data_IF_972282512018
#
_entry.id   IF_972282512018
#
_cell.length_a   1.000
_cell.length_b   1.000
_cell.length_c   1.000
_cell.angle_alpha   90.00
_cell.angle_beta   90.00
_cell.angle_gamma   90.00
#
_symmetry.space_group_name_H-M   'P 1'
#
loop_
_entity.id
_entity.type
_entity.pdbx_description
1 polymer ?
#
# COMPACT_ATOMS: atom_id res chain seq x y z
N UNK A 1 -34.23 -57.27 -21.23
CA UNK A 1 -34.53 -57.07 -22.62
C UNK A 1 -32.69 -56.42 -23.20
N UNK A 2 -31.89 -57.03 -23.61
CA UNK A 2 -31.30 -56.90 -25.11
C UNK A 2 -29.92 -55.87 -24.92
N UNK A 3 -28.91 -56.08 -24.58
CA UNK A 3 -28.00 -56.30 -25.28
C UNK A 3 -27.72 -55.39 -26.60
N UNK A 4 -26.47 -54.87 -26.33
CA UNK A 4 -25.66 -54.56 -27.63
C UNK A 4 -24.48 -53.71 -27.03
N UNK A 5 -23.01 -54.29 -26.27
CA UNK A 5 -22.12 -54.85 -27.90
C UNK A 5 -21.10 -53.96 -28.47
N UNK A 6 -20.58 -53.26 -28.27
CA UNK A 6 -19.10 -53.77 -28.78
C UNK A 6 -18.96 -53.15 -30.68
N UNK A 7 -18.27 -52.12 -31.17
CA UNK A 7 -17.13 -53.43 -32.30
C UNK A 7 -15.40 -51.88 -32.21
N UNK A 8 -14.16 -52.94 -31.96
CA UNK A 8 -13.25 -52.16 -31.80
C UNK A 8 -13.17 -52.88 -33.42
N UNK A 9 -12.87 -52.31 -34.69
CA UNK A 9 -12.33 -52.00 -36.06
C UNK A 9 -10.60 -51.71 -36.17
N UNK A 10 -10.25 -52.58 -35.81
CA UNK A 10 -8.06 -52.24 -36.76
C UNK A 10 -9.02 -52.55 -38.38
N UNK A 11 -8.10 -51.78 -39.32
CA UNK A 11 -7.95 -51.82 -40.23
C UNK A 11 -6.72 -51.24 -40.97
N UNK A 12 -5.61 -52.49 -40.89
CA UNK A 12 -4.52 -52.37 -42.39
C UNK A 12 -4.71 -52.47 -43.29
N UNK A 13 -4.23 -51.49 -44.38
CA UNK A 13 -4.27 -51.88 -45.60
C UNK A 13 -3.00 -51.09 -46.09
N UNK A 14 -2.47 -51.32 -47.26
CA UNK A 14 -1.24 -51.30 -47.70
C UNK A 14 -0.83 -50.72 -48.83
N UNK A 15 -0.18 -49.77 -49.10
CA UNK A 15 0.99 -48.78 -50.55
C UNK A 15 -0.06 -48.35 -51.57
N UNK A 16 0.35 -47.46 -51.81
CA UNK A 16 1.15 -47.06 -52.70
C UNK A 16 1.69 -45.50 -53.00
N UNK A 17 3.01 -45.75 -53.58
CA UNK A 17 3.79 -44.64 -54.30
C UNK A 17 3.29 -43.72 -54.97
N UNK A 18 3.03 -42.58 -55.39
CA UNK A 18 3.05 -41.78 -55.96
C UNK A 18 3.79 -40.14 -55.77
N UNK A 19 4.89 -40.33 -56.55
CA UNK A 19 5.91 -39.25 -56.50
C UNK A 19 5.43 -38.03 -57.38
N UNK A 20 4.63 -36.94 -56.49
CA UNK A 20 4.71 -35.69 -57.44
C UNK A 20 5.68 -34.75 -56.67
N UNK A 21 6.02 -34.35 -57.06
CA UNK A 21 6.93 -33.09 -57.04
C UNK A 21 6.34 -31.65 -56.81
N UNK A 22 6.42 -30.87 -55.68
CA UNK A 22 6.51 -30.02 -55.34
C UNK A 22 7.08 -29.46 -53.99
N UNK A 23 8.57 -28.95 -54.56
CA UNK A 23 9.15 -27.95 -53.43
C UNK A 23 8.41 -26.75 -53.33
N UNK A 24 7.71 -27.22 -51.72
CA UNK A 24 7.67 -26.23 -50.63
C UNK A 24 8.36 -25.68 -49.74
N UNK A 25 9.23 -24.68 -50.35
CA UNK A 25 10.66 -24.02 -49.06
C UNK A 25 9.82 -23.56 -48.09
N UNK A 26 9.70 -23.99 -46.97
CA UNK A 26 9.44 -23.91 -45.94
C UNK A 26 10.39 -23.20 -45.52
N UNK A 27 10.23 -21.55 -45.35
CA UNK A 27 11.04 -20.24 -45.25
C UNK A 27 10.76 -20.50 -43.55
N UNK A 28 11.14 -20.89 -42.88
CA UNK A 28 11.72 -21.23 -41.50
C UNK A 28 12.44 -19.41 -41.80
N UNK A 29 11.22 -18.59 -41.49
CA UNK A 29 12.00 -17.53 -40.51
C UNK A 29 12.42 -16.79 -39.30
N UNK A 30 13.74 -17.06 -39.02
CA UNK A 30 14.49 -17.29 -37.77
C UNK A 30 13.25 -16.16 -36.44
N UNK A 31 12.92 -16.65 -35.78
CA UNK A 31 12.29 -15.91 -34.35
C UNK A 31 13.46 -15.96 -33.94
N UNK A 32 14.34 -14.56 -34.23
CA UNK A 32 14.80 -13.33 -33.53
C UNK A 32 14.75 -13.93 -31.92
N UNK A 33 14.25 -14.59 -30.88
CA UNK A 33 14.83 -14.47 -29.43
C UNK A 33 15.00 -13.29 -29.16
N UNK A 34 14.32 -12.30 -29.15
CA UNK A 34 14.57 -10.68 -28.52
C UNK A 34 15.44 -11.54 -26.88
N UNK A 35 16.53 -11.89 -27.07
CA UNK A 35 17.25 -11.67 -25.57
C UNK A 35 17.01 -10.18 -25.13
N UNK A 36 16.31 -10.06 -24.04
CA UNK A 36 15.91 -8.85 -23.34
C UNK A 36 17.21 -8.79 -22.83
N UNK A 37 18.14 -7.69 -23.65
CA UNK A 37 19.21 -7.39 -23.02
C UNK A 37 18.87 -6.62 -21.51
N UNK A 38 18.80 -7.27 -20.70
CA UNK A 38 18.99 -6.70 -19.12
C UNK A 38 19.24 -4.95 -19.00
N UNK A 39 17.82 -3.86 -19.56
CA UNK A 39 18.36 -2.74 -19.73
C UNK A 39 18.56 -2.43 -18.00
N UNK A 40 20.21 -2.36 -18.15
CA UNK A 40 20.86 -1.83 -17.13
C UNK A 40 19.79 -0.28 -16.51
N UNK A 41 19.22 -0.11 -16.13
CA UNK A 41 17.99 1.12 -15.33
C UNK A 41 19.34 2.31 -14.92
N UNK A 42 19.20 3.41 -14.95
CA UNK A 42 20.26 4.20 -14.30
C UNK A 42 19.97 3.86 -12.69
N UNK A 43 20.93 3.28 -12.15
CA UNK A 43 20.83 2.76 -11.28
C UNK A 43 21.44 4.06 -9.86
N UNK A 44 22.48 4.67 -10.50
CA UNK A 44 22.29 6.28 -10.19
C UNK A 44 21.82 6.82 -9.46
N UNK A 45 20.88 7.14 -10.81
CA UNK A 45 19.82 7.87 -10.39
C UNK A 45 18.66 7.66 -9.32
N UNK A 46 17.97 6.28 -9.37
CA UNK A 46 17.33 5.97 -8.63
C UNK A 46 17.47 5.88 -7.07
N UNK A 47 19.14 5.70 -6.85
CA UNK A 47 20.03 5.95 -5.70
C UNK A 47 19.88 7.61 -5.64
N UNK A 48 20.41 8.50 -6.00
CA UNK A 48 19.95 9.57 -6.01
C UNK A 48 18.67 10.49 -5.70
N UNK A 49 17.82 9.88 -6.05
CA UNK A 49 15.85 10.01 -5.76
C UNK A 49 15.61 9.26 -4.84
N UNK A 50 16.15 8.23 -3.92
CA UNK A 50 15.86 7.66 -2.58
C UNK A 50 14.96 6.88 -2.83
N UNK A 51 15.13 5.60 -4.23
CA UNK A 51 13.94 5.38 -4.98
C UNK A 51 14.82 3.62 -4.76
N UNK A 52 13.75 2.41 -4.77
CA UNK A 52 14.16 1.58 -4.93
C UNK A 52 14.65 0.89 -6.34
N UNK A 53 15.99 0.06 -6.46
CA UNK A 53 16.96 -0.21 -7.70
C UNK A 53 15.33 -1.02 -9.13
N UNK A 54 15.41 0.12 -10.30
CA UNK A 54 14.42 -1.10 -10.86
C UNK A 54 14.87 -2.14 -11.49
N UNK A 55 13.54 -3.00 -11.00
CA UNK A 55 14.15 -4.48 -11.34
C UNK A 55 12.83 -5.27 -12.32
N UNK A 56 11.88 -4.88 -12.88
CA UNK A 56 10.67 -4.66 -13.35
C UNK A 56 9.82 -5.55 -12.39
N UNK A 57 9.51 -5.89 -11.28
CA UNK A 57 9.26 -7.41 -10.42
C UNK A 57 8.51 -6.46 -8.99
N UNK A 58 7.70 -7.03 -8.50
CA UNK A 58 7.28 -6.90 -7.51
C UNK A 58 8.38 -5.94 -6.00
N UNK A 59 8.87 -5.45 -5.53
CA UNK A 59 10.28 -5.45 -4.44
C UNK A 59 9.11 -4.59 -3.49
N UNK A 60 9.89 -4.96 -1.98
CA UNK A 60 9.26 -4.46 -0.52
C UNK A 60 10.21 -4.65 0.24
N UNK A 61 10.64 -3.75 0.52
CA UNK A 61 11.81 -3.66 1.83
C UNK A 61 11.10 -2.61 2.80
N UNK A 62 11.37 -3.99 4.06
CA UNK A 62 10.92 -2.99 4.99
C UNK A 62 12.14 -2.80 6.14
N UNK A 63 12.10 -1.54 6.70
CA UNK A 63 13.26 -1.02 7.57
C UNK A 63 13.49 -2.23 9.45
N UNK A 64 14.67 -2.19 9.83
CA UNK A 64 14.51 -3.48 11.10
C UNK A 64 14.06 -2.22 12.11
N UNK A 65 13.20 -3.51 12.75
CA UNK A 65 12.65 -2.58 14.26
C UNK A 65 14.16 -1.64 14.57
N UNK A 66 14.20 -0.92 15.31
CA UNK A 66 14.86 0.39 15.94
C UNK A 66 15.10 -0.15 17.41
N UNK A 67 16.17 0.68 18.30
CA UNK A 67 16.75 0.09 19.46
C UNK A 67 15.09 -0.03 20.37
N UNK A 68 13.89 0.55 20.02
CA UNK A 68 12.94 0.90 20.74
C UNK A 68 12.00 -0.33 20.52
N UNK A 69 12.32 -0.88 19.45
CA UNK A 69 10.75 -1.63 18.39
C UNK A 69 9.80 -0.82 17.69
N UNK A 70 10.56 0.08 17.97
CA UNK A 70 9.66 1.18 16.43
C UNK A 70 10.11 0.74 15.35
N UNK A 71 8.81 0.73 14.07
CA UNK A 71 9.17 0.34 12.97
C UNK A 71 9.43 1.49 12.48
N UNK A 72 10.52 1.92 11.26
CA UNK A 72 11.48 2.50 10.61
C UNK A 72 11.34 3.31 9.30
N UNK A 73 10.48 2.67 8.78
CA UNK A 73 10.21 2.56 6.96
C UNK A 73 9.73 1.19 6.47
N UNK A 74 8.93 1.19 5.23
CA UNK A 74 8.49 0.49 4.67
C UNK A 74 8.54 0.78 3.08
N UNK A 75 9.20 0.28 2.05
CA UNK A 75 9.05 1.12 0.67
C UNK A 75 8.70 -0.53 -0.24
N UNK A 76 7.86 0.15 -0.96
CA UNK A 76 7.53 -0.61 -2.04
C UNK A 76 7.69 -0.45 -3.43
N UNK A 77 7.83 -1.05 -4.62
CA UNK A 77 7.69 -1.20 -5.96
C UNK A 77 6.82 -2.45 -6.41
N UNK A 78 6.10 -1.57 -7.31
CA UNK A 78 4.69 -2.48 -7.95
C UNK A 78 3.91 -1.98 -9.00
N UNK A 79 3.52 -2.72 -9.86
CA UNK A 79 2.84 -2.66 -10.63
C UNK A 79 0.49 -3.00 -10.53
N UNK A 80 -0.23 -2.75 -11.03
CA UNK A 80 -1.10 -3.28 -10.70
C UNK A 80 -1.54 -4.63 -10.46
N UNK A 81 -0.79 -5.14 -11.31
CA UNK A 81 -0.76 -6.89 -11.52
C UNK A 81 0.01 -7.37 -10.13
N UNK A 82 0.72 -6.59 -9.09
CA UNK A 82 1.16 -7.14 -8.15
C UNK A 82 0.08 -6.85 -6.80
N UNK A 83 -0.52 -6.24 -6.84
CA UNK A 83 -1.45 -6.02 -5.50
C UNK A 83 -2.22 -7.66 -5.23
N UNK A 84 -2.80 -7.67 -3.94
CA UNK A 84 -2.55 -8.85 -3.57
C UNK A 84 -3.87 -9.57 -4.09
N UNK A 85 -4.68 -10.06 -4.47
CA UNK A 85 -5.84 -11.54 -4.71
C UNK A 85 -6.31 -11.58 -3.73
N UNK A 86 -5.45 -12.30 -2.24
CA UNK A 86 -6.25 -12.72 -0.63
C UNK A 86 -7.07 -11.78 -0.17
N UNK A 87 -7.96 -12.23 0.48
CA UNK A 87 -8.79 -11.29 1.56
C UNK A 87 -8.43 -10.96 2.41
N UNK A 88 -8.23 -9.50 2.87
CA UNK A 88 -7.39 -9.14 4.06
C UNK A 88 -7.76 -9.59 5.33
N UNK A 89 -6.98 -9.72 6.57
CA UNK A 89 -7.66 -9.91 7.60
C UNK A 89 -8.48 -9.48 8.02
N UNK A 90 -9.63 -10.03 8.65
CA UNK A 90 -10.71 -9.02 9.34
C UNK A 90 -9.82 -8.26 10.28
N UNK A 91 -9.30 -8.55 11.09
CA UNK A 91 -8.51 -8.27 12.57
C UNK A 91 -7.24 -8.29 12.46
N UNK A 92 -6.43 -7.60 12.88
CA UNK A 92 -5.37 -7.39 12.94
C UNK A 92 -5.02 -7.25 14.55
N UNK A 93 -3.81 -8.39 15.13
CA UNK A 93 -3.50 -8.84 16.76
C UNK A 93 -2.09 -8.56 17.22
N UNK A 94 -1.33 -8.29 16.38
CA UNK A 94 0.01 -7.28 16.34
C UNK A 94 0.12 -5.67 16.89
N UNK A 95 0.16 -5.61 18.46
CA UNK A 95 0.15 -4.40 19.41
C UNK A 95 1.47 -3.58 18.91
N UNK A 96 1.82 -2.84 18.01
CA UNK A 96 3.13 -1.95 17.91
C UNK A 96 3.67 -1.00 19.19
N UNK A 97 5.14 -0.96 19.43
CA UNK A 97 4.68 0.03 20.59
C UNK A 97 4.29 1.26 21.03
N UNK A 98 4.32 1.48 22.15
CA UNK A 98 3.38 2.53 22.49
C UNK A 98 1.95 2.10 22.22
N UNK A 99 1.35 1.27 22.11
CA UNK A 99 -0.21 0.83 21.21
C UNK A 99 -0.95 1.42 22.81
N UNK A 100 -1.87 2.03 22.94
CA UNK A 100 -2.85 2.41 23.72
C UNK A 100 -4.25 2.92 22.97
N UNK A 101 -5.10 1.95 22.96
CA UNK A 101 -6.14 2.28 22.21
C UNK A 101 -7.89 3.03 23.00
N UNK A 102 -8.08 3.90 23.17
CA UNK A 102 -9.33 4.56 23.74
C UNK A 102 -10.48 4.90 22.97
N UNK A 103 -11.37 4.58 23.47
CA UNK A 103 -13.10 5.19 22.92
C UNK A 103 -12.98 6.21 23.44
N UNK A 104 -13.64 7.40 22.65
CA UNK A 104 -13.22 8.95 23.36
C UNK A 104 -14.70 9.27 22.14
N UNK A 105 -14.99 9.91 23.07
CA UNK A 105 -15.88 11.28 22.43
C UNK A 105 -15.66 12.12 21.31
N UNK A 106 -16.14 12.22 20.36
CA UNK A 106 -15.90 13.49 19.40
C UNK A 106 -17.03 14.47 18.84
N UNK A 107 -17.23 15.08 18.05
CA UNK A 107 -17.67 15.97 17.86
C UNK A 107 -18.65 16.71 18.86
N UNK A 108 -20.07 17.00 19.10
CA UNK A 108 -20.60 17.56 19.68
C UNK A 108 -21.12 16.59 21.45
N UNK A 109 -20.17 15.80 21.49
CA UNK A 109 -20.05 14.61 22.22
C UNK A 109 -21.10 13.62 22.34
N UNK A 110 -21.87 13.39 21.16
CA UNK A 110 -23.13 12.59 20.93
C UNK A 110 -22.61 11.06 20.57
N UNK A 111 -21.15 11.01 20.09
CA UNK A 111 -20.49 9.82 19.31
C UNK A 111 -19.39 9.68 19.94
N UNK A 112 -18.84 8.38 20.14
CA UNK A 112 -17.74 7.43 20.22
C UNK A 112 -16.89 6.80 19.18
N UNK A 113 -15.75 6.93 19.35
CA UNK A 113 -14.76 6.18 18.42
C UNK A 113 -13.83 6.14 19.21
N UNK A 114 -12.73 4.32 18.70
CA UNK A 114 -11.69 4.57 18.66
C UNK A 114 -10.70 5.75 18.31
N UNK A 115 -9.92 6.06 19.36
CA UNK A 115 -8.65 6.84 18.89
C UNK A 115 -7.55 6.43 18.51
N UNK A 116 -7.14 5.29 18.14
CA UNK A 116 -6.01 4.85 17.19
C UNK A 116 -6.21 3.50 16.38
N UNK A 117 -5.58 3.20 15.24
CA UNK A 117 -5.66 2.07 14.75
C UNK A 117 -4.14 1.49 14.58
N UNK A 118 -4.09 0.14 14.89
CA UNK A 118 -2.59 -0.65 13.55
C UNK A 118 -2.87 0.09 12.52
N UNK A 119 -1.95 0.94 12.35
CA UNK A 119 -2.08 2.21 10.81
C UNK A 119 -0.56 0.97 10.37
N UNK A 120 -1.00 0.60 9.03
CA UNK A 120 0.14 0.07 8.15
C UNK A 120 1.11 1.11 7.59
N UNK A 121 2.07 1.03 7.33
CA UNK A 121 2.85 1.73 6.76
C UNK A 121 2.95 1.60 4.94
N UNK A 122 3.39 0.67 4.26
CA UNK A 122 1.98 0.72 3.22
C UNK A 122 0.87 -0.65 3.45
N UNK A 123 0.00 0.32 3.23
CA UNK A 123 -1.17 -0.43 3.11
C UNK A 123 -1.45 -1.74 2.46
N UNK A 124 -2.33 -2.29 2.78
CA UNK A 124 -2.67 -4.06 2.44
C UNK A 124 -2.83 -4.27 0.93
N UNK A 125 -3.55 -3.33 0.52
CA UNK A 125 -3.66 -3.55 -0.97
C UNK A 125 -2.60 -3.26 -2.12
N UNK A 126 -1.43 -2.73 -1.57
CA UNK A 126 -0.22 -3.06 -1.88
C UNK A 126 0.30 -3.87 -1.49
N UNK A 127 0.56 -4.41 -0.51
CA UNK A 127 1.91 -5.05 0.50
C UNK A 127 1.56 -6.28 1.08
N UNK A 128 0.01 -6.27 1.00
CA UNK A 128 -0.87 -8.01 1.58
C UNK A 128 -0.23 -7.96 2.83
N UNK A 129 0.32 -7.64 3.55
CA UNK A 129 0.73 -7.94 4.84
C UNK A 129 -0.32 -7.33 5.51
N UNK A 130 -0.43 -8.22 7.01
CA UNK A 130 -1.62 -8.39 8.34
C UNK A 130 -0.87 -7.99 9.01
N UNK A 131 -0.45 -9.04 10.30
CA UNK A 131 0.68 -8.42 11.48
C UNK A 131 1.90 -8.46 11.52
N UNK A 132 2.13 -7.78 10.67
CA UNK A 132 3.95 -7.43 9.85
C UNK A 132 4.33 -6.25 10.86
N UNK A 133 5.32 -6.99 11.94
CA UNK A 133 5.63 -5.44 12.86
C UNK A 133 6.19 -4.56 11.94
N UNK A 134 6.95 -4.20 11.26
CA UNK A 134 7.98 -3.51 10.45
C UNK A 134 6.70 -2.87 9.70
N UNK A 135 5.46 -2.94 9.77
CA UNK A 135 4.84 -2.12 8.41
C UNK A 135 3.38 -1.86 9.51
N UNK A 136 3.81 -1.59 10.77
CA UNK A 136 2.59 -1.24 11.64
C UNK A 136 3.07 -0.40 13.07
N UNK A 137 2.24 1.16 13.53
CA UNK A 137 2.37 2.05 13.90
C UNK A 137 1.45 2.29 14.86
N UNK A 138 0.88 2.66 15.85
CA UNK A 138 -0.02 3.71 16.02
C UNK A 138 -0.67 4.93 15.34
N UNK A 139 -1.23 5.02 14.75
CA UNK A 139 -1.99 5.89 13.84
C UNK A 139 -3.26 6.46 14.32
N UNK A 140 -3.19 7.48 14.93
CA UNK A 140 -4.77 8.04 14.77
C UNK A 140 -6.16 7.39 13.27
N UNK A 141 -6.77 7.10 14.24
CA UNK A 141 -8.02 6.68 13.14
C UNK A 141 -8.58 8.19 12.19
N UNK A 142 -7.95 9.88 12.51
CA UNK A 142 -8.23 10.62 11.30
C UNK A 142 -6.85 10.70 10.81
N UNK A 143 -5.80 10.12 11.08
CA UNK A 143 -4.80 9.93 10.25
C UNK A 143 -4.84 8.66 9.30
N UNK A 144 -5.52 8.04 9.29
CA UNK A 144 -5.30 6.46 8.90
C UNK A 144 -6.62 6.27 7.81
N UNK A 145 -7.65 6.86 7.83
CA UNK A 145 -9.05 6.50 7.88
C UNK A 145 -9.23 7.91 7.53
N UNK A 146 -8.98 9.39 7.73
CA UNK A 146 -9.37 10.47 7.65
C UNK A 146 -11.25 10.97 7.96
N UNK A 147 -10.99 9.85 8.91
CA UNK A 147 -12.28 10.23 10.14
C UNK A 147 -12.13 9.86 11.33
N UNK A 148 -13.07 10.19 12.64
CA UNK A 148 -12.88 9.38 13.79
C UNK A 148 -13.83 7.92 13.33
N UNK A 149 -14.31 7.83 12.40
CA UNK A 149 -15.46 6.36 12.47
C UNK A 149 -15.55 6.07 10.91
N UNK A 150 -15.27 5.37 10.22
CA UNK A 150 -15.12 4.59 9.27
C UNK A 150 -14.53 5.62 8.22
N UNK A 151 -14.75 5.54 6.94
CA UNK A 151 -13.25 6.38 5.93
C UNK A 151 -14.01 7.64 5.54
N UNK A 152 -12.85 8.54 4.95
CA UNK A 152 -13.34 9.59 4.23
C UNK A 152 -12.05 9.69 3.50
N UNK A 153 -12.26 9.46 2.50
CA UNK A 153 -10.79 9.33 1.26
C UNK A 153 -11.14 10.59 0.59
N UNK A 154 -11.72 11.88 1.11
CA UNK A 154 -11.55 13.27 0.52
C UNK A 154 -10.75 14.34 2.27
N UNK A 155 -10.39 13.63 2.69
CA UNK A 155 -9.91 14.52 3.57
C UNK A 155 -8.26 14.15 3.80
N UNK A 156 -8.08 15.30 2.89
CA UNK A 156 -5.85 15.07 2.48
C UNK A 156 -4.93 15.31 3.92
N UNK A 157 -5.01 15.31 4.78
CA UNK A 157 -4.81 14.75 6.05
C UNK A 157 -4.58 13.20 6.35
N UNK A 158 -5.09 12.39 5.53
CA UNK A 158 -5.21 11.25 5.90
C UNK A 158 -3.98 9.80 5.27
N UNK A 159 -3.73 9.10 5.52
CA UNK A 159 -3.15 7.87 4.87
C UNK A 159 -3.98 7.75 2.97
N UNK A 160 -5.62 7.36 3.57
CA UNK A 160 -6.63 6.89 2.59
C UNK A 160 -6.55 7.42 1.52
N UNK A 161 -6.85 8.84 1.49
CA UNK A 161 -6.83 9.99 0.73
C UNK A 161 -5.74 9.81 -0.42
N UNK A 162 -4.36 9.54 -0.08
CA UNK A 162 -3.03 9.22 -0.96
C UNK A 162 -2.99 7.92 -1.53
N UNK A 163 -2.86 6.59 -0.75
CA UNK A 163 -3.28 5.60 -1.13
C UNK A 163 -4.64 4.63 -1.80
N UNK A 164 -5.63 5.71 -1.90
CA UNK A 164 -6.53 5.13 -3.16
C UNK A 164 -6.73 5.82 -4.18
N UNK A 165 -5.75 6.82 -4.42
CA UNK A 165 -5.40 7.61 -5.86
C UNK A 165 -4.33 6.96 -6.24
N UNK A 166 -3.04 7.00 -5.42
CA UNK A 166 -1.82 5.29 -5.93
C UNK A 166 -2.42 4.67 -6.77
N UNK A 167 -3.85 3.85 -5.98
CA UNK A 167 -4.10 2.78 -6.41
C UNK A 167 -4.35 2.92 -7.82
N UNK A 168 -6.02 4.13 -7.66
CA UNK A 168 -6.12 4.55 -8.97
C UNK A 168 -4.89 4.80 -10.04
N UNK A 169 -4.05 5.44 -9.73
CA UNK A 169 -3.37 5.58 -11.07
C UNK A 169 -2.17 4.35 -11.68
N UNK A 170 -2.13 3.33 -10.51
CA UNK A 170 -2.02 1.83 -10.77
C UNK A 170 -3.07 1.55 -11.55
N UNK A 171 -3.48 1.29 -11.45
CA UNK A 171 -5.38 0.29 -11.93
C UNK A 171 -5.21 1.61 -13.83
N UNK A 172 -5.03 2.35 -14.00
CA UNK A 172 -5.35 3.61 -14.91
C UNK A 172 -3.62 3.28 -15.86
N UNK A 173 -2.92 3.04 -15.41
CA UNK A 173 -1.41 2.75 -15.91
C UNK A 173 -1.05 0.91 -15.80
N UNK A 174 -1.63 0.17 -16.09
CA UNK A 174 -1.18 -0.99 -15.73
C UNK A 174 0.35 -1.89 -15.96
N UNK A 175 0.87 -0.85 -16.66
CA UNK A 175 2.32 -1.31 -16.99
C UNK A 175 3.34 -0.65 -16.40
N UNK A 176 3.03 0.40 -15.83
CA UNK A 176 4.05 1.09 -15.05
C UNK A 176 4.24 0.74 -13.57
N UNK A 177 5.09 1.30 -12.99
CA UNK A 177 5.31 0.61 -11.31
C UNK A 177 4.85 1.97 -10.64
N UNK A 178 4.69 2.11 -9.10
CA UNK A 178 4.53 2.82 -8.55
C UNK A 178 5.87 2.52 -7.55
N UNK A 179 6.60 3.50 -7.31
CA UNK A 179 8.17 3.03 -6.31
C UNK A 179 7.37 4.38 -4.97
N UNK A 180 7.01 3.65 -3.94
CA UNK A 180 6.12 4.31 -2.62
C UNK A 180 6.85 3.69 -1.39
N UNK A 181 7.24 4.82 -0.76
CA UNK A 181 7.93 4.79 0.28
C UNK A 181 7.35 5.15 1.87
N UNK A 182 6.66 4.68 2.76
CA UNK A 182 6.39 5.70 3.48
C UNK A 182 7.57 5.14 5.39
N UNK A 183 7.66 6.57 5.91
CA UNK A 183 8.32 6.95 6.94
C UNK A 183 7.78 7.53 8.24
N UNK A 184 7.93 6.65 9.06
CA UNK A 184 7.01 7.29 10.37
C UNK A 184 8.59 7.75 11.17
N UNK A 185 8.16 9.82 11.20
CA UNK A 185 8.75 10.51 11.93
C UNK A 185 8.89 10.80 13.23
N UNK A 186 9.57 10.02 14.11
CA UNK A 186 9.25 10.02 15.76
C UNK A 186 10.49 11.34 16.84
N UNK A 187 10.06 11.95 17.69
CA UNK A 187 11.02 12.69 18.37
C UNK A 187 11.13 11.85 19.26
N UNK A 188 12.78 12.01 19.19
CA UNK A 188 13.47 11.36 20.04
C UNK A 188 13.41 9.81 20.74
N UNK A 189 12.57 9.80 21.81
CA UNK A 189 11.91 8.70 22.54
C UNK A 189 11.08 8.29 22.60
N UNK A 190 10.12 9.08 21.69
CA UNK A 190 8.80 8.68 21.73
C UNK A 190 8.21 7.61 21.20
N UNK A 191 7.77 6.75 21.38
CA UNK A 191 6.84 5.56 20.74
C UNK A 191 5.97 5.40 19.72
N UNK A 192 5.26 6.62 19.53
CA UNK A 192 4.18 7.30 18.52
C UNK A 192 5.03 8.49 17.79
N UNK A 193 5.13 8.03 16.37
CA UNK A 193 5.55 9.00 15.53
C UNK A 193 4.75 9.94 15.36
N UNK A 194 5.32 11.27 15.31
CA UNK A 194 4.36 12.81 15.66
C UNK A 194 3.75 12.90 13.60
N UNK A 195 4.62 12.15 12.93
CA UNK A 195 4.19 12.35 11.47
C UNK A 195 4.30 11.04 11.00
N UNK A 196 4.05 11.10 10.10
CA UNK A 196 4.55 10.12 8.86
C UNK A 196 4.49 10.58 7.15
N UNK A 197 5.41 10.60 6.75
CA UNK A 197 5.89 11.02 5.27
C UNK A 197 5.48 9.71 4.35
N UNK A 198 4.80 10.34 3.31
CA UNK A 198 4.60 9.32 2.22
C UNK A 198 5.29 9.85 0.94
N UNK A 199 6.18 8.97 0.33
CA UNK A 199 7.26 9.61 -0.61
C UNK A 199 6.47 8.96 -2.05
N UNK A 200 6.14 9.46 -3.08
CA UNK A 200 5.67 8.50 -4.49
C UNK A 200 6.17 8.97 -5.49
N UNK A 201 6.60 8.12 -6.61
CA UNK A 201 6.61 8.14 -7.70
C UNK A 201 6.47 7.42 -9.10
N UNK A 202 6.15 7.46 -10.48
CA UNK A 202 5.83 6.58 -11.51
C UNK A 202 7.19 5.72 -12.26
N UNK A 203 6.73 4.72 -12.52
CA UNK A 203 8.13 4.30 -13.34
C UNK A 203 7.80 3.59 -14.35
N UNK A 204 7.77 4.49 -15.77
CA UNK A 204 7.63 3.42 -16.77
C UNK A 204 8.04 2.54 -17.56
N UNK A 205 7.98 1.74 -18.58
CA UNK A 205 8.47 0.10 -18.54
C UNK A 205 9.88 0.32 -19.14
N UNK A 206 10.09 1.84 -19.12
CA UNK A 206 11.75 2.22 -19.68
C UNK A 206 12.47 2.61 -18.71
N UNK A 207 12.15 2.53 -17.34
CA UNK A 207 12.73 3.02 -16.00
C UNK A 207 12.99 4.48 -15.75
N UNK A 208 12.13 5.50 -17.20
CA UNK A 208 11.90 6.99 -16.90
C UNK A 208 10.77 7.25 -15.17
N UNK A 209 11.28 8.01 -14.61
CA UNK A 209 10.71 8.86 -12.99
C UNK A 209 9.30 9.41 -14.15
N UNK A 210 8.36 9.16 -13.44
CA UNK A 210 6.47 10.30 -14.13
C UNK A 210 6.34 10.95 -12.63
N UNK A 211 5.89 12.02 -12.48
CA UNK A 211 5.80 12.59 -11.85
C UNK A 211 4.35 12.39 -11.43
N UNK A 212 3.55 11.72 -9.76
CA UNK A 212 2.52 11.49 -9.98
C UNK A 212 1.40 12.76 -9.42
N UNK A 213 0.48 13.18 -9.76
CA UNK A 213 -0.76 14.59 -9.31
C UNK A 213 -1.83 13.86 -8.76
N UNK A 214 -1.96 14.01 -7.43
CA UNK A 214 -3.09 13.60 -6.39
C UNK A 214 -4.09 14.39 -6.43
N UNK A 215 -3.65 16.13 -6.43
CA UNK A 215 -4.39 17.18 -6.15
C UNK A 215 -4.51 17.47 -4.46
N UNK A 216 -3.36 16.60 -3.93
CA UNK A 216 -3.07 17.26 -2.68
C UNK A 216 -2.46 18.40 -2.20
N UNK A 217 -3.55 19.74 -1.63
CA UNK A 217 -2.43 20.66 -0.98
C UNK A 217 -1.11 20.37 -0.27
N UNK A 218 -0.82 19.30 -0.02
CA UNK A 218 0.61 18.92 0.78
C UNK A 218 1.48 18.24 0.09
N UNK A 219 1.31 18.11 -0.90
CA UNK A 219 2.19 17.74 -2.58
C UNK A 219 3.45 18.24 -2.33
N UNK A 220 4.50 17.86 -2.63
CA UNK A 220 5.83 18.81 -2.65
C UNK A 220 7.00 17.48 -3.37
N UNK A 221 7.39 18.27 -4.83
CA UNK A 221 7.88 17.54 -5.74
C UNK A 221 9.22 18.01 -5.73
N UNK A 222 10.19 16.99 -5.59
CA UNK A 222 11.60 17.30 -5.69
C UNK A 222 12.44 17.51 -7.46
N UNK A 223 13.30 17.34 -7.03
CA UNK A 223 14.11 17.57 -8.48
C UNK A 223 13.89 16.69 -9.53
N UNK A 224 13.58 15.19 -8.67
CA UNK A 224 13.61 13.71 -9.59
C UNK A 224 12.32 13.41 -9.82
N UNK A 225 11.23 14.75 -9.61
CA UNK A 225 9.92 14.00 -9.77
C UNK A 225 8.94 13.68 -8.55
N UNK A 226 9.81 13.26 -8.00
CA UNK A 226 9.70 12.37 -6.22
C UNK A 226 8.04 13.16 -5.29
N UNK A 227 7.31 13.06 -5.43
CA UNK A 227 6.41 13.53 -4.27
C UNK A 227 6.69 13.36 -3.19
N UNK A 228 6.59 14.55 -2.05
CA UNK A 228 6.74 14.07 -0.84
C UNK A 228 5.51 14.87 0.02
N UNK A 229 5.16 14.03 0.97
CA UNK A 229 3.09 14.20 1.84
C UNK A 229 3.79 14.08 2.89
N UNK A 230 3.74 15.14 4.02
CA UNK A 230 4.38 15.14 5.26
C UNK A 230 2.59 15.22 6.15
N UNK A 231 2.15 14.09 6.70
CA UNK A 231 0.92 14.23 7.35
C UNK A 231 1.25 13.85 9.04
N UNK A 232 0.43 14.53 9.70
CA UNK A 232 0.27 14.80 10.86
C UNK A 232 -0.43 13.71 11.89
N UNK A 233 0.43 13.57 12.60
CA UNK A 233 -0.36 11.74 13.48
C UNK A 233 -1.13 12.47 14.76
N UNK A 234 -2.43 12.74 14.69
CA UNK A 234 -3.12 13.97 15.84
C UNK A 234 -4.63 13.29 15.49
N UNK A 235 -5.31 14.17 16.55
CA UNK A 235 -6.80 14.21 16.71
C UNK A 235 -7.72 15.10 17.40
N UNK A 236 -8.44 16.01 16.62
CA UNK A 236 -8.87 16.64 17.09
C UNK A 236 -9.55 16.14 18.91
N UNK A 237 -9.82 15.27 18.89
CA UNK A 237 -10.48 14.83 20.10
C UNK A 237 -9.64 14.01 21.27
N UNK A 238 -8.52 14.59 20.73
CA UNK A 238 -7.31 13.47 21.71
C UNK A 238 -6.56 14.37 21.95
N UNK A 239 -5.45 14.58 23.26
CA UNK A 239 -4.34 14.99 23.36
C UNK A 239 -3.65 13.59 24.05
N UNK A 240 -2.54 13.03 23.18
CA UNK A 240 -1.54 11.92 22.88
C UNK A 240 -0.34 12.41 24.02
N UNK A 241 -0.28 11.46 24.63
CA UNK A 241 1.12 11.35 25.43
C UNK A 241 2.29 10.57 24.46
N UNK A 242 3.02 11.29 23.06
CA UNK A 242 3.71 10.25 22.14
C UNK A 242 4.68 9.72 22.44
N UNK A 243 5.42 10.20 24.13
CA UNK A 243 6.45 9.21 25.00
C UNK A 243 5.87 8.02 24.92
N UNK A 244 4.33 7.81 25.11
CA UNK A 244 4.52 6.40 25.80
C UNK A 244 3.11 5.79 25.42
N UNK A 245 2.54 6.77 24.20
CA UNK A 245 0.86 6.22 23.56
C UNK A 245 -0.42 6.22 24.11
N UNK A 246 -0.11 6.84 25.81
CA UNK A 246 -1.63 7.36 26.38
C UNK A 246 -1.77 8.37 25.58
N UNK A 247 -3.25 8.75 26.26
CA UNK A 247 -4.09 9.77 25.47
C UNK A 247 -5.47 10.28 26.46
N UNK A 248 -5.51 11.30 26.26
CA UNK A 248 -6.88 11.78 26.74
C UNK A 248 -7.85 12.40 26.34
N UNK A 249 -9.35 12.13 26.30
CA UNK A 249 -10.18 12.68 25.39
C UNK A 249 -10.31 14.52 25.70
N UNK A 250 -10.37 14.99 25.01
CA UNK A 250 -10.23 16.60 24.79
C UNK A 250 -12.01 17.36 24.65
N UNK A 251 -12.72 15.76 23.98
CA UNK A 251 -14.45 16.27 24.61
C UNK A 251 -14.66 16.07 25.86
N UNK A 252 -15.58 16.47 26.57
CA UNK A 252 -16.01 16.05 27.74
C UNK A 252 -17.49 15.62 27.20
N UNK A 253 -17.97 14.58 27.96
CA UNK A 253 -19.61 14.25 28.09
C UNK A 253 -20.10 15.43 28.23
N UNK A 254 -21.60 15.40 27.77
CA UNK A 254 -22.59 16.36 27.07
C UNK A 254 -23.27 16.23 28.93
N UNK A 255 -23.27 14.94 29.46
CA UNK A 255 -23.71 14.60 30.94
C UNK A 255 -23.23 15.32 31.62
N UNK A 256 -21.94 15.29 31.74
CA UNK A 256 -20.80 15.82 32.63
C UNK A 256 -21.35 17.33 32.53
N UNK A 257 -21.16 17.75 31.34
CA UNK A 257 -21.13 19.83 31.25
C UNK A 257 -22.74 19.51 31.58
N UNK A 258 -23.83 19.13 31.57
CA UNK A 258 -24.99 19.41 32.04
C UNK A 258 -25.16 19.59 33.34
N UNK A 259 -24.78 17.90 34.23
CA UNK A 259 -24.69 18.37 35.58
C UNK A 259 -23.91 19.27 36.34
N UNK A 260 -22.60 19.87 35.09
CA UNK A 260 -22.24 20.94 35.83
C UNK A 260 -22.53 22.13 35.55
N UNK A 261 -23.10 22.28 34.86
CA UNK A 261 -23.84 23.12 34.60
C UNK A 261 -25.23 23.74 35.42
N UNK A 262 -26.08 22.64 35.97
CA UNK A 262 -26.89 22.87 36.93
C UNK A 262 -26.55 22.67 38.13
N UNK A 263 -25.40 22.44 38.71
CA UNK A 263 -24.72 22.53 39.70
C UNK A 263 -24.12 24.00 39.62
N UNK A 264 -23.72 24.66 38.60
CA UNK A 264 -23.09 25.97 38.90
C UNK A 264 -24.45 27.23 38.59
N UNK A 265 -25.61 26.86 38.58
CA UNK A 265 -27.10 27.59 39.17
C UNK A 265 -27.56 27.55 40.01
#
# INVERSE_FOLDING_TARGET
MKKLLSFSIALLSITTLVACSGHKVESKVPEEKIEQKQIKFDEKLFKEAGLLPFKNEKQLELGELDYKSRATGAHIQLKDSDEPTEKRESKLTYDPVGWHNYKFFYGDSSKKAWLMNRGHLIGYQFSGLNDEKKNLVPMTNWLNAGNYSGTDDQNQSSMIYYENRLDSWLANHPNYHLDYKVTPIYQKDELIPRQIELQYVGIDENGKLLEIKLGGSKEKVDQYSVTHVILDNVSANAEINYLDGTAKNTVEDAKIKEKAKKEAE
#
